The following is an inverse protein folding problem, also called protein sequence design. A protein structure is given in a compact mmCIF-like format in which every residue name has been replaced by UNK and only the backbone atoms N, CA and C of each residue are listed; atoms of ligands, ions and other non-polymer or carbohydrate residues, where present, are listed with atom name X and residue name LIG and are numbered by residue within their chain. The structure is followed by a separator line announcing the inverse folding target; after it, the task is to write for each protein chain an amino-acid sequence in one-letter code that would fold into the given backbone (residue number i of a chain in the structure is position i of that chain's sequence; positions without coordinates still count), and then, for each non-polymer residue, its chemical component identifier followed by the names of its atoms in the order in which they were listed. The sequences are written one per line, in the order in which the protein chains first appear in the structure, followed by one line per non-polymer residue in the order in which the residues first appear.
data_IF_673174039809
#
_entry.id   IF_673174039809
#
_cell.length_a   1.000
_cell.length_b   1.000
_cell.length_c   1.000
_cell.angle_alpha   90.00
_cell.angle_beta   90.00
_cell.angle_gamma   90.00
#
_symmetry.space_group_name_H-M   'P 1'
#
loop_
_entity.id
_entity.type
_entity.pdbx_description
1 polymer ?
#
# COMPACT_ATOMS: atom_id res chain seq x y z
N UNK A 1 23.74 -16.26 -12.29
CA UNK A 1 22.94 -16.08 -11.06
C UNK A 1 22.39 -14.30 -10.94
N UNK A 2 22.09 -13.91 -12.02
CA UNK A 2 21.28 -12.58 -11.69
C UNK A 2 19.81 -12.54 -12.53
N UNK A 3 19.54 -13.52 -12.60
CA UNK A 3 18.00 -14.21 -13.89
C UNK A 3 17.17 -14.61 -12.51
N UNK A 4 17.13 -14.82 -11.57
CA UNK A 4 16.59 -15.45 -10.58
C UNK A 4 15.47 -14.49 -10.22
N UNK A 5 15.78 -13.27 -9.63
CA UNK A 5 15.21 -12.27 -9.11
C UNK A 5 13.74 -11.53 -10.03
N UNK A 6 13.38 -11.69 -11.46
CA UNK A 6 12.68 -10.95 -12.28
C UNK A 6 11.70 -11.95 -12.23
N UNK A 7 11.78 -12.87 -12.00
CA UNK A 7 10.49 -14.33 -11.96
C UNK A 7 9.29 -14.30 -10.97
N UNK A 8 10.21 -13.12 -9.50
CA UNK A 8 9.27 -13.09 -8.12
C UNK A 8 8.57 -11.97 -8.11
N UNK A 9 8.43 -11.24 -9.41
CA UNK A 9 8.03 -9.67 -9.01
C UNK A 9 6.45 -10.03 -9.73
N UNK A 10 6.01 -10.48 -10.24
CA UNK A 10 5.07 -11.45 -10.90
C UNK A 10 3.72 -12.55 -9.70
N UNK A 11 3.45 -12.04 -8.49
CA UNK A 11 2.76 -12.84 -7.76
C UNK A 11 1.46 -12.92 -8.27
N UNK A 12 0.45 -13.77 -8.80
CA UNK A 12 -0.52 -13.28 -9.56
C UNK A 12 -2.07 -12.98 -8.82
N UNK A 13 -1.94 -11.89 -8.32
CA UNK A 13 -3.23 -11.41 -7.03
C UNK A 13 -4.01 -10.88 -8.01
N UNK A 14 -4.32 -11.20 -9.63
CA UNK A 14 -5.19 -10.68 -10.75
C UNK A 14 -5.99 -11.85 -10.77
N UNK A 15 -7.50 -12.00 -9.64
CA UNK A 15 -8.29 -13.30 -9.95
C UNK A 15 -8.31 -14.19 -8.61
N UNK A 16 -8.78 -13.12 -7.55
CA UNK A 16 -9.83 -13.82 -6.43
C UNK A 16 -10.76 -12.60 -6.00
N UNK A 17 -12.35 -12.44 -5.83
CA UNK A 17 -13.22 -11.81 -5.23
C UNK A 17 -13.28 -11.97 -3.86
N UNK A 18 -12.41 -11.29 -3.23
CA UNK A 18 -12.31 -11.35 -1.97
C UNK A 18 -12.98 -9.92 -1.43
N UNK A 19 -14.47 -10.41 -1.49
CA UNK A 19 -15.53 -10.10 -0.20
C UNK A 19 -15.46 -10.31 0.65
N UNK A 20 -14.19 -9.98 1.75
CA UNK A 20 -13.80 -10.30 2.78
C UNK A 20 -12.21 -9.87 3.08
N UNK A 21 -12.55 -9.23 4.29
CA UNK A 21 -11.12 -7.83 4.58
C UNK A 21 -10.61 -9.33 4.98
N UNK A 22 -8.92 -9.52 4.32
CA UNK A 22 -8.10 -10.16 4.89
C UNK A 22 -7.18 -9.21 5.78
N UNK A 23 -7.58 -9.96 7.28
CA UNK A 23 -7.48 -9.15 7.99
C UNK A 23 -5.13 -9.35 8.08
N UNK A 24 -4.53 -8.52 8.47
CA UNK A 24 -2.99 -8.42 7.97
C UNK A 24 -2.43 -8.62 6.66
N UNK A 25 -2.64 -7.95 5.97
CA UNK A 25 -2.32 -8.71 4.61
C UNK A 25 -0.95 -6.99 4.65
N UNK A 26 0.07 -7.27 3.89
CA UNK A 26 0.80 -5.85 3.54
C UNK A 26 0.94 -6.24 1.89
N UNK A 27 1.16 -5.21 1.16
CA UNK A 27 1.15 -5.12 -0.14
C UNK A 27 2.23 -3.73 -0.74
N UNK A 28 3.16 -4.54 -1.64
CA UNK A 28 4.49 -3.83 -1.68
C UNK A 28 3.81 -2.72 -2.59
N UNK A 29 3.96 -1.60 -3.45
CA UNK A 29 4.23 -0.62 -4.32
C UNK A 29 5.32 -0.48 -4.65
N UNK A 30 6.24 -0.81 -5.37
CA UNK A 30 7.10 -0.34 -6.54
C UNK A 30 7.10 0.95 -6.96
N UNK A 31 7.34 2.09 -5.81
CA UNK A 31 7.77 3.46 -7.20
C UNK A 31 8.65 4.50 -7.02
N UNK A 32 9.51 4.81 -7.92
CA UNK A 32 10.50 5.59 -7.89
C UNK A 32 9.95 6.95 -8.00
N UNK A 33 10.71 8.01 -6.80
CA UNK A 33 10.82 8.98 -5.76
C UNK A 33 11.75 9.75 -6.08
N UNK A 34 11.82 10.77 -6.75
CA UNK A 34 12.30 11.83 -6.62
C UNK A 34 13.12 12.66 -5.18
N UNK A 35 14.36 13.05 -5.16
CA UNK A 35 14.20 13.91 -3.66
C UNK A 35 13.25 15.13 -3.33
N UNK A 36 12.67 14.62 -1.95
CA UNK A 36 11.69 15.75 -1.56
C UNK A 36 10.90 15.30 -0.24
N UNK A 37 10.08 15.78 -0.10
CA UNK A 37 8.99 15.40 1.48
C UNK A 37 7.41 14.97 0.72
N UNK A 38 7.09 14.26 1.35
CA UNK A 38 6.14 13.32 1.31
C UNK A 38 5.21 12.72 2.54
N UNK A 39 3.86 12.69 1.77
CA UNK A 39 3.05 12.56 2.86
C UNK A 39 2.34 10.96 2.50
N UNK A 40 2.39 9.47 3.23
CA UNK A 40 1.13 8.78 3.10
C UNK A 40 -0.50 8.78 3.45
N UNK A 41 -1.09 8.94 3.03
CA UNK A 41 -2.78 9.07 3.35
C UNK A 41 -3.12 8.30 3.22
N UNK A 42 -4.00 7.22 4.22
CA UNK A 42 -4.87 6.53 3.90
C UNK A 42 -6.70 6.85 4.04
N UNK A 43 -6.71 6.95 2.38
CA UNK A 43 -8.14 7.26 2.35
C UNK A 43 -9.44 5.92 2.16
N UNK A 44 -8.85 4.90 3.12
CA UNK A 44 -10.00 3.69 3.50
C UNK A 44 -11.07 4.35 4.19
N UNK A 45 -12.66 4.22 4.33
CA UNK A 45 -13.25 4.01 4.65
C UNK A 45 -13.19 3.44 6.36
N UNK A 46 -13.24 3.90 7.49
CA UNK A 46 -13.66 3.43 8.86
C UNK A 46 -14.73 2.33 8.82
N UNK A 47 -14.22 0.76 9.16
CA UNK A 47 -15.42 0.06 9.30
C UNK A 47 -16.82 0.49 10.25
N UNK A 48 -16.31 1.06 11.40
CA UNK A 48 -17.29 2.19 12.50
C UNK A 48 -18.06 3.07 12.35
N UNK A 49 -17.73 4.15 11.43
CA UNK A 49 -18.05 5.29 11.01
C UNK A 49 -18.30 5.95 9.82
N UNK A 50 -17.42 5.27 8.70
CA UNK A 50 -17.78 5.28 7.23
C UNK A 50 -16.82 6.52 6.88
N UNK A 51 -16.20 7.54 7.72
CA UNK A 51 -15.29 8.72 7.98
C UNK A 51 -13.64 7.95 7.12
N UNK A 52 -13.60 8.02 6.05
CA UNK A 52 -12.10 7.86 5.90
C UNK A 52 -10.86 7.91 7.09
N UNK A 53 -9.60 6.99 6.73
CA UNK A 53 -8.62 7.14 8.01
C UNK A 53 -7.65 8.17 7.99
N UNK A 54 -7.60 9.12 6.83
CA UNK A 54 -7.67 10.56 6.96
C UNK A 54 -7.87 11.28 8.07
N UNK A 55 -9.05 11.56 8.40
CA UNK A 55 -9.96 12.09 9.39
C UNK A 55 -9.85 11.76 10.74
N UNK A 56 -9.43 10.63 10.77
CA UNK A 56 -9.06 9.46 12.02
C UNK A 56 -7.29 10.02 12.37
N UNK A 57 -6.65 10.54 11.39
CA UNK A 57 -5.39 10.85 11.52
C UNK A 57 -4.37 9.73 11.10
N UNK A 58 -4.59 9.26 10.33
CA UNK A 58 -3.64 8.30 9.86
C UNK A 58 -2.96 8.65 8.48
N UNK A 59 -1.45 9.51 9.18
CA UNK A 59 -1.17 9.76 8.04
C UNK A 59 0.68 10.06 8.56
N UNK A 60 1.26 9.84 7.55
CA UNK A 60 2.74 9.41 8.10
C UNK A 60 3.72 10.46 6.69
N UNK A 61 4.76 11.45 7.84
CA UNK A 61 5.35 11.90 6.35
C UNK A 61 6.61 11.42 6.40
N UNK A 62 7.16 11.31 5.25
CA UNK A 62 8.34 11.05 5.51
C UNK A 62 9.50 11.46 3.82
N UNK A 63 10.35 12.00 4.32
CA UNK A 63 11.61 12.12 3.17
C UNK A 63 12.36 11.15 2.52
N UNK A 64 12.45 11.85 0.80
CA UNK A 64 13.36 10.86 0.14
C UNK A 64 14.82 12.15 -0.02
N UNK A 65 15.99 11.52 0.28
CA UNK A 65 17.18 12.39 0.24
C UNK A 65 18.16 11.80 -1.41
#
# INVERSE_FOLDING_TARGET
MREIWRTLAASPSIGLPASGRCQRQTVDIPTTFTAGDYALLCFVPDAKDGKPHLAHGMVKQFSVK
#
